data_IF_175481799886
#
_entry.id   IF_175481799886
#
_cell.length_a   1.000
_cell.length_b   1.000
_cell.length_c   1.000
_cell.angle_alpha   90.00
_cell.angle_beta   90.00
_cell.angle_gamma   90.00
#
_symmetry.space_group_name_H-M   'P 1'
#
loop_
_entity.id
_entity.type
_entity.pdbx_description
1 polymer ?
#
# COMPACT_ATOMS: atom_id res chain seq x y z
N UNK A 1 15.47 5.16 -36.41
CA UNK A 1 15.73 6.21 -36.12
C UNK A 1 17.01 7.27 -36.21
N UNK A 2 16.95 8.12 -36.77
CA UNK A 2 18.46 8.73 -36.87
C UNK A 2 18.72 9.06 -35.56
N UNK A 3 20.32 9.23 -35.19
CA UNK A 3 21.01 9.72 -34.00
C UNK A 3 20.61 11.19 -33.63
N UNK A 4 20.01 12.00 -34.36
CA UNK A 4 19.58 12.99 -34.20
C UNK A 4 17.73 13.55 -33.42
N UNK A 5 17.47 11.86 -33.76
CA UNK A 5 15.98 12.21 -33.00
C UNK A 5 16.46 11.49 -31.29
N UNK A 6 17.56 10.90 -31.49
CA UNK A 6 17.73 10.21 -29.65
C UNK A 6 18.44 11.44 -29.25
N UNK A 7 18.97 11.86 -29.27
CA UNK A 7 19.92 13.24 -28.93
C UNK A 7 18.60 14.23 -28.59
N UNK A 8 17.69 14.77 -29.19
CA UNK A 8 16.33 15.57 -28.84
C UNK A 8 15.68 14.70 -28.23
N UNK A 9 15.50 13.57 -28.16
CA UNK A 9 14.41 12.67 -27.02
C UNK A 9 15.50 13.15 -25.86
N UNK A 10 16.58 12.96 -25.41
CA UNK A 10 17.21 12.72 -24.19
C UNK A 10 17.42 14.85 -23.74
N UNK A 11 17.43 15.58 -24.80
CA UNK A 11 17.25 17.02 -23.89
C UNK A 11 15.80 17.35 -23.93
N UNK A 12 14.71 16.78 -24.66
CA UNK A 12 13.63 17.27 -23.54
C UNK A 12 12.94 15.86 -22.84
N UNK A 13 13.74 14.89 -22.49
CA UNK A 13 13.66 14.14 -21.05
C UNK A 13 14.04 14.85 -20.24
N UNK A 14 15.44 15.63 -20.15
CA UNK A 14 15.99 16.10 -19.30
C UNK A 14 15.77 17.49 -18.95
N UNK A 15 15.16 18.32 -19.58
CA UNK A 15 14.64 19.56 -19.33
C UNK A 15 12.99 19.14 -18.65
N UNK A 16 12.06 18.25 -19.30
CA UNK A 16 11.03 17.43 -18.48
C UNK A 16 11.83 17.36 -16.90
N UNK A 17 12.47 16.72 -16.62
CA UNK A 17 13.01 15.85 -15.37
C UNK A 17 13.23 17.31 -14.31
N UNK A 18 14.09 18.13 -15.68
CA UNK A 18 14.14 19.54 -14.27
C UNK A 18 13.30 20.37 -14.39
N UNK A 19 12.01 20.27 -14.86
CA UNK A 19 10.97 20.93 -14.61
C UNK A 19 9.68 20.19 -14.02
N UNK A 20 10.04 19.48 -13.37
CA UNK A 20 9.53 18.15 -12.51
C UNK A 20 10.28 18.58 -11.31
N UNK A 21 11.25 19.40 -11.08
CA UNK A 21 12.12 19.47 -9.62
C UNK A 21 12.89 18.67 -9.61
N UNK A 22 13.95 17.83 -10.31
CA UNK A 22 14.37 16.63 -9.83
C UNK A 22 15.68 17.51 -8.72
N UNK A 23 16.55 16.76 -8.33
CA UNK A 23 17.48 17.26 -7.62
C UNK A 23 18.50 17.29 -8.69
N UNK A 24 19.24 17.98 -8.73
CA UNK A 24 20.89 18.72 -9.12
C UNK A 24 21.56 17.14 -9.55
N UNK A 25 21.88 16.90 -8.54
CA UNK A 25 22.47 15.57 -8.61
C UNK A 25 22.09 14.12 -9.37
N UNK A 26 20.85 14.33 -9.20
CA UNK A 26 19.93 13.13 -10.08
C UNK A 26 20.34 13.02 -11.60
N UNK A 27 19.85 14.90 -11.68
CA UNK A 27 20.13 15.41 -12.98
C UNK A 27 21.31 14.96 -13.79
N UNK A 28 22.54 15.64 -12.96
CA UNK A 28 23.85 14.88 -13.13
C UNK A 28 23.86 13.35 -13.41
N UNK A 29 23.45 12.77 -12.57
CA UNK A 29 23.46 11.27 -12.86
C UNK A 29 23.28 10.89 -14.41
N UNK A 30 21.93 10.79 -14.57
CA UNK A 30 21.13 11.03 -15.47
C UNK A 30 21.84 11.58 -17.02
N UNK A 31 22.22 12.87 -16.86
CA UNK A 31 23.05 13.44 -18.18
C UNK A 31 24.44 12.07 -17.97
N UNK A 32 25.22 12.11 -17.23
CA UNK A 32 26.09 10.68 -17.26
C UNK A 32 26.53 9.59 -18.33
N UNK A 33 24.38 9.21 -17.65
CA UNK A 33 24.13 8.08 -18.37
C UNK A 33 23.92 8.07 -19.62
N UNK A 34 23.67 8.89 -20.14
CA UNK A 34 22.97 9.94 -21.57
C UNK A 34 24.08 9.61 -22.36
N UNK A 35 25.13 10.44 -21.69
CA UNK A 35 26.36 10.81 -22.17
C UNK A 35 27.07 9.29 -23.00
N UNK A 36 27.30 8.59 -21.69
CA UNK A 36 27.51 7.30 -22.10
C UNK A 36 26.94 6.18 -22.75
N UNK A 37 25.85 6.64 -23.24
CA UNK A 37 25.03 5.45 -24.14
C UNK A 37 25.02 6.21 -26.10
N UNK A 38 24.97 7.70 -25.61
CA UNK A 38 25.06 8.40 -26.68
C UNK A 38 26.90 8.02 -27.62
N UNK A 39 27.78 7.87 -26.31
CA UNK A 39 28.74 7.73 -27.20
C UNK A 39 29.29 5.97 -27.53
N UNK A 40 28.48 4.99 -27.05
CA UNK A 40 28.42 3.91 -27.18
C UNK A 40 27.80 3.87 -28.54
N UNK A 41 26.30 4.13 -28.85
CA UNK A 41 25.94 4.24 -30.06
C UNK A 41 26.79 4.94 -31.43
N UNK A 42 27.23 6.28 -31.14
CA UNK A 42 28.23 6.37 -32.04
C UNK A 42 29.82 5.33 -32.29
N UNK A 43 30.19 4.95 -31.64
CA UNK A 43 31.20 4.19 -32.17
C UNK A 43 31.18 3.01 -32.37
N UNK A 44 29.37 2.63 -32.02
CA UNK A 44 28.97 0.92 -33.20
C UNK A 44 28.01 1.82 -34.21
N UNK A 45 28.04 2.77 -34.70
CA UNK A 45 27.13 3.04 -35.41
C UNK A 45 25.50 2.51 -35.51
N UNK A 46 25.22 2.57 -34.12
CA UNK A 46 23.75 2.55 -34.29
C UNK A 46 22.54 3.42 -34.37
N UNK A 47 22.06 3.30 -35.28
CA UNK A 47 21.43 4.77 -35.65
C UNK A 47 19.06 4.21 -34.89
N UNK A 48 19.05 2.86 -34.89
CA UNK A 48 18.04 2.20 -34.38
C UNK A 48 18.34 1.74 -33.04
N UNK A 49 17.32 1.41 -31.86
CA UNK A 49 17.59 1.22 -30.50
C UNK A 49 16.25 0.77 -30.40
N UNK A 50 15.96 -0.48 -29.55
CA UNK A 50 15.07 -1.33 -28.68
C UNK A 50 15.42 -1.76 -27.42
N UNK A 51 14.76 -2.01 -26.90
CA UNK A 51 14.68 -3.07 -25.51
C UNK A 51 15.87 -3.78 -25.40
N UNK A 52 16.21 -4.79 -26.09
CA UNK A 52 16.65 -6.04 -26.11
C UNK A 52 18.32 -4.99 -26.73
N UNK A 53 18.55 -4.10 -27.62
CA UNK A 53 19.98 -3.46 -27.35
C UNK A 53 20.23 -2.56 -26.19
N UNK A 54 18.98 -1.89 -25.85
CA UNK A 54 19.42 -1.69 -24.51
C UNK A 54 19.79 -2.19 -23.04
N UNK A 55 19.20 -3.47 -23.19
CA UNK A 55 19.34 -4.66 -21.90
C UNK A 55 20.91 -5.09 -22.79
N UNK A 56 21.51 -5.16 -23.84
CA UNK A 56 22.59 -5.63 -24.04
C UNK A 56 23.48 -4.62 -23.64
N UNK A 57 23.48 -3.57 -23.83
CA UNK A 57 24.29 -2.25 -23.26
C UNK A 57 24.34 -2.01 -21.48
N UNK A 58 23.21 -2.64 -20.88
CA UNK A 58 23.64 -2.34 -19.73
C UNK A 58 24.54 -3.56 -19.06
N UNK A 59 24.52 -4.72 -20.38
CA UNK A 59 24.77 -6.26 -19.34
C UNK A 59 26.56 -5.69 -19.76
N UNK A 60 26.71 -5.02 -20.96
CA UNK A 60 28.20 -5.04 -21.06
C UNK A 60 28.69 -3.85 -20.08
N UNK A 61 28.21 -3.20 -19.80
CA UNK A 61 28.70 -1.81 -18.63
C UNK A 61 28.51 -2.12 -16.91
N UNK A 62 27.84 -3.54 -16.83
CA UNK A 62 27.53 -3.76 -15.46
C UNK A 62 27.75 -5.31 -15.48
N UNK A 63 27.89 -6.27 -16.24
CA UNK A 63 28.13 -7.55 -16.71
C UNK A 63 26.97 -8.63 -15.83
N UNK A 64 25.88 -7.80 -15.95
CA UNK A 64 23.97 -8.42 -15.43
C UNK A 64 23.02 -8.05 -16.37
N UNK A 65 22.77 -9.59 -16.70
CA UNK A 65 21.55 -9.80 -18.04
C UNK A 65 20.39 -9.35 -17.00
N UNK A 66 19.75 -8.91 -18.01
CA UNK A 66 17.97 -8.51 -17.76
C UNK A 66 17.05 -8.83 -18.89
N UNK A 67 15.99 -9.57 -18.50
CA UNK A 67 15.10 -9.81 -19.58
C UNK A 67 14.14 -8.10 -19.83
N UNK A 68 14.10 -7.45 -19.13
CA UNK A 68 12.91 -6.56 -19.11
C UNK A 68 14.14 -5.32 -18.25
N UNK A 69 13.10 -3.53 -18.72
CA UNK A 69 13.74 -3.23 -17.65
C UNK A 69 12.67 -3.00 -16.50
N UNK A 70 11.30 -3.68 -16.55
CA UNK A 70 10.59 -4.04 -16.01
C UNK A 70 11.46 -5.14 -14.24
N UNK A 71 12.61 -5.53 -14.34
CA UNK A 71 13.22 -6.29 -13.55
C UNK A 71 13.56 -5.34 -11.90
N UNK A 72 13.44 -6.22 -11.13
CA UNK A 72 14.02 -5.45 -10.21
C UNK A 72 15.15 -5.63 -9.99
N UNK A 73 16.22 -4.77 -9.90
CA UNK A 73 17.48 -4.71 -9.38
C UNK A 73 18.10 -4.46 -7.79
N UNK A 74 18.73 -5.21 -7.49
CA UNK A 74 19.32 -5.33 -6.16
C UNK A 74 20.47 -4.15 -6.12
N UNK A 75 21.08 -3.77 -7.27
CA UNK A 75 22.39 -2.93 -7.18
C UNK A 75 22.19 -1.21 -7.88
N UNK A 76 22.27 0.01 -6.51
CA UNK A 76 22.02 1.56 -7.32
C UNK A 76 22.50 1.72 -8.49
N UNK A 77 23.91 1.24 -8.49
CA UNK A 77 24.52 0.85 -9.57
C UNK A 77 24.17 0.79 -11.31
N UNK A 78 23.24 -0.59 -10.97
CA UNK A 78 22.91 -0.94 -12.43
C UNK A 78 21.53 0.02 -12.53
N UNK A 79 20.04 -0.02 -11.51
CA UNK A 79 19.27 1.11 -11.63
C UNK A 79 19.71 2.74 -11.87
N UNK A 80 20.61 3.16 -12.00
CA UNK A 80 21.08 4.69 -12.31
C UNK A 80 21.43 4.67 -13.74
N UNK A 81 21.68 3.58 -13.97
CA UNK A 81 21.80 3.23 -15.79
C UNK A 81 20.24 2.78 -16.72
N UNK A 82 19.78 1.73 -15.70
CA UNK A 82 18.47 1.55 -16.32
C UNK A 82 17.33 2.46 -16.82
N UNK A 83 17.20 3.15 -15.62
CA UNK A 83 16.04 4.31 -15.67
C UNK A 83 16.17 5.32 -16.82
N UNK A 84 16.97 5.77 -16.92
CA UNK A 84 17.33 6.73 -18.00
C UNK A 84 17.04 6.08 -18.83
N UNK A 85 17.48 5.04 -19.72
CA UNK A 85 17.27 4.23 -20.65
C UNK A 85 15.61 3.98 -20.86
N UNK A 86 14.94 3.58 -20.05
CA UNK A 86 13.80 3.00 -19.76
C UNK A 86 13.24 4.03 -20.22
N UNK A 87 13.18 5.74 -19.63
CA UNK A 87 12.43 6.83 -19.88
C UNK A 87 12.62 6.77 -21.43
N UNK A 88 13.98 7.18 -21.89
CA UNK A 88 14.45 7.22 -23.50
C UNK A 88 13.12 6.05 -24.31
N UNK A 89 13.71 4.87 -24.03
CA UNK A 89 12.65 4.40 -24.93
C UNK A 89 11.37 4.20 -24.78
N UNK A 90 10.35 4.42 -23.87
CA UNK A 90 9.51 5.18 -23.32
C UNK A 90 8.51 6.34 -24.17
N UNK A 91 9.67 7.30 -24.24
CA UNK A 91 9.59 8.70 -25.21
C UNK A 91 9.61 8.40 -26.48
N UNK A 92 10.36 7.60 -27.15
CA UNK A 92 10.55 6.91 -28.48
C UNK A 92 9.64 6.56 -29.22
N UNK A 93 9.02 5.68 -27.58
CA UNK A 93 7.96 4.92 -28.24
C UNK A 93 5.74 5.55 -28.66
N UNK A 94 6.29 6.31 -27.20
CA UNK A 94 5.18 7.20 -26.96
C UNK A 94 5.15 8.96 -27.73
N UNK A 95 6.11 9.32 -27.72
CA UNK A 95 6.29 10.63 -28.25
C UNK A 95 5.90 12.17 -27.12
N UNK A 96 5.78 10.97 -25.47
CA UNK A 96 5.41 12.25 -24.83
C UNK A 96 6.08 11.42 -23.17
N UNK A 97 6.67 12.62 -22.86
CA UNK A 97 7.21 12.46 -21.77
C UNK A 97 6.77 11.64 -20.44
N UNK A 98 6.64 10.80 -20.06
CA UNK A 98 6.59 9.97 -18.85
C UNK A 98 7.27 9.43 -18.06
N UNK A 99 7.23 10.14 -16.56
CA UNK A 99 8.34 9.76 -15.53
C UNK A 99 7.61 8.89 -14.86
N UNK A 100 6.47 8.17 -15.25
CA UNK A 100 5.42 7.31 -14.79
C UNK A 100 5.96 5.66 -15.38
N UNK A 101 7.40 5.03 -15.36
CA UNK A 101 7.39 3.49 -15.81
C UNK A 101 6.31 2.83 -15.11
N UNK A 102 5.29 2.56 -15.88
CA UNK A 102 4.56 1.78 -15.28
C UNK A 102 5.38 0.45 -15.72
N UNK A 103 5.15 -0.14 -14.40
CA UNK A 103 5.56 -1.45 -14.81
C UNK A 103 4.07 -2.43 -15.59
N UNK A 104 4.36 -2.24 -16.93
CA UNK A 104 3.11 -2.78 -17.57
C UNK A 104 2.91 -4.31 -16.68
N UNK A 105 1.81 -4.21 -16.11
CA UNK A 105 1.66 -5.68 -15.15
C UNK A 105 0.75 -6.13 -16.73
N UNK A 106 1.04 -7.65 -17.45
CA UNK A 106 0.42 -7.99 -18.38
C UNK A 106 -0.97 -7.60 -17.69
N UNK A 107 -1.65 -6.56 -18.54
CA UNK A 107 -3.19 -6.30 -18.57
C UNK A 107 -3.77 -7.87 -18.89
N UNK A 108 -4.73 -7.82 -17.46
CA UNK A 108 -5.38 -8.92 -17.92
C UNK A 108 -6.45 -8.92 -19.30
N UNK A 109 -5.84 -10.09 -20.10
CA UNK A 109 -7.09 -9.91 -21.11
C UNK A 109 -8.35 -10.94 -20.53
N UNK A 110 -9.72 -10.47 -20.77
CA UNK A 110 -10.44 -11.97 -20.34
C UNK A 110 -10.51 -12.49 -21.25
N UNK A 111 -11.07 -14.26 -21.48
CA UNK A 111 -11.07 -15.00 -21.97
C UNK A 111 -12.36 -14.49 -22.74
N UNK A 112 -12.89 -14.72 -23.89
CA UNK A 112 -14.02 -14.24 -24.40
C UNK A 112 -15.02 -15.51 -23.71
N UNK A 113 -14.65 -16.49 -24.09
CA UNK A 113 -15.66 -17.29 -23.22
C UNK A 113 -16.04 -17.03 -21.28
N UNK A 114 -15.73 -15.99 -21.11
CA UNK A 114 -15.85 -15.65 -19.73
C UNK A 114 -16.11 -14.32 -19.61
N UNK A 115 -16.14 -13.77 -20.76
CA UNK A 115 -16.17 -11.73 -20.99
C UNK A 115 -17.49 -11.56 -20.45
N UNK A 116 -18.38 -11.64 -21.21
CA UNK A 116 -20.13 -11.27 -20.39
C UNK A 116 -19.90 -11.42 -19.06
N UNK A 117 -19.78 -13.08 -18.34
CA UNK A 117 -20.20 -12.77 -16.92
C UNK A 117 -19.38 -12.18 -16.37
N UNK A 118 -17.97 -11.97 -16.39
CA UNK A 118 -16.93 -11.11 -15.46
C UNK A 118 -17.42 -9.63 -15.68
N UNK A 119 -17.38 -8.91 -16.97
CA UNK A 119 -17.94 -7.91 -16.81
C UNK A 119 -19.15 -7.62 -16.40
N UNK A 120 -20.31 -8.51 -16.05
CA UNK A 120 -21.26 -8.26 -15.56
C UNK A 120 -21.09 -8.32 -14.03
N UNK A 121 -20.38 -8.90 -13.21
CA UNK A 121 -19.94 -9.11 -12.11
C UNK A 121 -19.23 -8.12 -11.28
N UNK A 122 -18.12 -7.34 -12.50
CA UNK A 122 -17.86 -5.95 -12.56
C UNK A 122 -18.73 -5.04 -12.06
N UNK A 123 -19.64 -5.04 -13.03
CA UNK A 123 -21.00 -4.38 -12.86
C UNK A 123 -21.67 -4.31 -11.40
N UNK A 124 -21.82 -5.50 -11.53
CA UNK A 124 -22.90 -5.94 -10.02
C UNK A 124 -22.27 -5.42 -8.93
N UNK A 125 -20.68 -5.56 -8.90
CA UNK A 125 -19.77 -5.11 -7.82
C UNK A 125 -19.82 -3.23 -7.34
N UNK A 126 -20.09 -2.63 -8.50
CA UNK A 126 -20.62 -1.54 -8.16
C UNK A 126 -21.72 -1.03 -8.10
N UNK A 127 -22.69 -1.74 -8.16
CA UNK A 127 -24.16 -1.51 -7.65
C UNK A 127 -24.31 -1.64 -6.49
N UNK A 128 -23.79 -3.03 -5.89
CA UNK A 128 -23.75 -2.97 -4.77
C UNK A 128 -23.18 -2.07 -3.71
N UNK A 129 -22.41 -1.09 -4.65
CA UNK A 129 -22.29 0.14 -3.68
C UNK A 129 -20.85 -0.35 -2.98
N UNK A 130 -20.17 -1.12 -3.60
CA UNK A 130 -18.80 -1.27 -3.02
C UNK A 130 -17.93 -0.19 -3.04
N UNK A 131 -17.10 -0.08 -2.15
CA UNK A 131 -15.43 1.07 -2.57
C UNK A 131 -14.75 0.30 -2.92
N UNK A 132 -14.01 1.26 -4.11
CA UNK A 132 -13.47 1.14 -5.14
C UNK A 132 -12.11 -0.15 -4.56
N UNK A 133 -11.77 0.08 -3.41
CA UNK A 133 -10.46 -0.89 -2.85
C UNK A 133 -11.52 -2.12 -3.04
N UNK A 134 -12.27 -2.34 -2.64
CA UNK A 134 -13.32 -3.87 -2.38
C UNK A 134 -13.44 -3.86 -3.83
N UNK A 135 -13.70 -3.18 -4.72
CA UNK A 135 -14.20 -3.24 -6.47
C UNK A 135 -13.07 -4.02 -6.70
N UNK A 136 -11.58 -3.57 -6.55
CA UNK A 136 -10.27 -3.90 -7.20
C UNK A 136 -9.81 -5.23 -6.66
N UNK A 137 -10.22 -5.63 -5.40
CA UNK A 137 -9.89 -6.79 -4.71
C UNK A 137 -10.52 -7.71 -5.21
N UNK A 138 -11.58 -7.67 -5.32
CA UNK A 138 -12.57 -8.87 -6.15
C UNK A 138 -12.51 -9.08 -7.40
N UNK A 139 -12.22 -7.67 -8.24
CA UNK A 139 -11.98 -8.13 -9.74
C UNK A 139 -10.51 -8.58 -9.85
N UNK A 140 -9.44 -8.46 -9.22
CA UNK A 140 -8.04 -9.16 -9.23
C UNK A 140 -7.97 -10.54 -8.85
N UNK A 141 -8.92 -10.96 -7.59
CA UNK A 141 -8.97 -12.15 -7.37
C UNK A 141 -9.75 -13.28 -8.36
N UNK A 142 -10.79 -12.55 -8.59
CA UNK A 142 -11.38 -13.29 -10.07
C UNK A 142 -10.89 -13.39 -11.51
N UNK A 143 -9.86 -12.25 -11.94
CA UNK A 143 -9.33 -12.87 -13.15
C UNK A 143 -7.78 -13.17 -12.57
N UNK A 144 -7.55 -13.58 -11.29
CA UNK A 144 -6.44 -15.30 -10.97
C UNK A 144 -7.25 -16.11 -10.96
N UNK A 145 -8.67 -16.10 -10.78
CA UNK A 145 -9.25 -17.27 -10.59
C UNK A 145 -9.19 -17.80 -12.24
N UNK A 146 -9.98 -17.17 -13.17
CA UNK A 146 -10.09 -16.81 -14.59
C UNK A 146 -9.16 -17.62 -15.22
N UNK A 147 -7.47 -16.90 -15.01
CA UNK A 147 -6.66 -17.40 -15.37
C UNK A 147 -6.44 -18.55 -15.71
N UNK A 148 -6.39 -19.26 -14.24
CA UNK A 148 -6.36 -20.52 -13.55
C UNK A 148 -7.30 -21.65 -14.37
N UNK A 149 -8.79 -21.02 -14.35
CA UNK A 149 -9.33 -22.11 -14.80
C UNK A 149 -9.49 -21.90 -16.30
N UNK A 150 -8.74 -21.21 -17.02
CA UNK A 150 -8.68 -21.12 -18.56
C UNK A 150 -7.36 -22.03 -18.79
N UNK A 151 -6.34 -21.74 -18.00
CA UNK A 151 -4.67 -22.76 -17.89
C UNK A 151 -5.09 -24.14 -17.92
N UNK A 152 -6.66 -24.65 -17.23
CA UNK A 152 -6.63 -25.94 -16.85
C UNK A 152 -7.79 -26.43 -17.85
N UNK A 153 -7.77 -25.71 -19.61
CA UNK A 153 -8.62 -25.92 -20.34
C UNK A 153 -9.83 -26.11 -20.00
N UNK A 154 -10.58 -25.26 -18.33
CA UNK A 154 -11.98 -24.61 -18.61
C UNK A 154 -12.25 -23.90 -19.65
N UNK A 155 -13.77 -23.81 -20.73
CA UNK A 155 -13.83 -22.86 -21.91
C UNK A 155 -14.92 -22.15 -21.39
N UNK A 156 -16.02 -22.62 -20.24
CA UNK A 156 -17.13 -21.62 -19.92
C UNK A 156 -17.50 -21.48 -18.49
N UNK A 157 -18.00 -20.88 -17.96
CA UNK A 157 -18.65 -21.22 -16.64
C UNK A 157 -19.41 -21.92 -15.99
N UNK A 158 -20.10 -22.51 -16.78
CA UNK A 158 -20.67 -23.78 -16.66
C UNK A 158 -20.10 -24.82 -16.96
N UNK A 159 -18.89 -25.13 -17.33
CA UNK A 159 -17.80 -26.00 -16.90
C UNK A 159 -16.90 -26.30 -15.92
N UNK A 160 -17.30 -25.26 -14.68
CA UNK A 160 -16.40 -24.93 -13.71
C UNK A 160 -16.97 -25.66 -12.43
N UNK A 161 -16.30 -26.79 -11.96
CA UNK A 161 -16.45 -28.09 -11.01
C UNK A 161 -15.55 -27.48 -9.63
N UNK A 162 -16.37 -27.80 -8.49
CA UNK A 162 -15.42 -27.92 -7.70
C UNK A 162 -14.17 -28.51 -7.41
N UNK A 163 -14.03 -29.31 -7.72
CA UNK A 163 -12.22 -29.76 -7.95
C UNK A 163 -11.38 -29.11 -8.21
N UNK A 164 -11.72 -28.41 -10.16
CA UNK A 164 -10.26 -27.01 -10.06
C UNK A 164 -10.46 -26.02 -8.90
N UNK A 165 -11.66 -25.56 -7.97
CA UNK A 165 -11.56 -24.55 -7.07
C UNK A 165 -10.71 -25.60 -5.70
N UNK A 166 -10.62 -26.58 -5.53
CA UNK A 166 -9.94 -27.73 -4.53
C UNK A 166 -8.62 -27.99 -4.99
N UNK A 167 -8.32 -27.64 -6.41
CA UNK A 167 -7.21 -27.69 -6.65
C UNK A 167 -6.42 -26.45 -6.59
N UNK A 168 -7.05 -25.35 -6.98
CA UNK A 168 -6.32 -23.99 -6.98
C UNK A 168 -6.03 -23.80 -5.08
N UNK A 169 -6.92 -24.56 -4.50
CA UNK A 169 -6.92 -23.74 -3.27
C UNK A 169 -5.45 -24.75 -2.57
N UNK A 170 -4.98 -25.57 -3.15
CA UNK A 170 -3.92 -26.51 -2.85
C UNK A 170 -2.74 -26.18 -3.26
N UNK A 171 -2.68 -25.30 -4.09
CA UNK A 171 -1.53 -24.31 -4.74
C UNK A 171 -1.48 -22.98 -4.07
N UNK A 172 -2.72 -22.52 -2.43
CA UNK A 172 -2.09 -21.92 -1.98
C UNK A 172 -1.83 -22.46 -0.19
N UNK A 173 -1.64 -23.58 -0.44
CA UNK A 173 -1.32 -24.30 0.92
C UNK A 173 -0.12 -23.57 1.98
N UNK A 174 0.56 -22.85 1.07
CA UNK A 174 2.31 -22.22 1.94
C UNK A 174 1.29 -20.93 2.01
N UNK A 175 0.54 -20.45 1.98
CA UNK A 175 -0.01 -18.76 2.53
C UNK A 175 -1.30 -19.02 3.63
N UNK A 176 -0.98 -18.27 4.38
CA UNK A 176 -1.20 -17.87 5.67
C UNK A 176 -2.74 -18.39 5.48
N UNK A 177 -3.44 -19.16 6.17
CA UNK A 177 -5.08 -18.90 6.05
C UNK A 177 -6.36 -18.07 6.08
N UNK A 178 -5.50 -16.78 6.81
CA UNK A 178 -6.68 -15.69 6.42
C UNK A 178 -6.42 -15.13 5.09
N UNK A 179 -5.14 -15.46 4.35
CA UNK A 179 -5.32 -15.31 3.03
C UNK A 179 -6.49 -16.05 2.32
N UNK A 180 -5.93 -16.95 2.16
CA UNK A 180 -7.23 -18.29 1.85
C UNK A 180 -8.06 -17.98 2.20
N UNK A 181 -8.53 -17.41 3.19
CA UNK A 181 -10.13 -16.55 3.31
C UNK A 181 -10.67 -15.62 2.72
N UNK A 182 -9.49 -14.94 1.92
CA UNK A 182 -10.12 -13.76 1.40
C UNK A 182 -10.04 -14.30 -0.27
N UNK A 183 -9.78 -15.52 -0.77
CA UNK A 183 -9.70 -15.85 -2.11
C UNK A 183 -11.44 -16.74 -1.47
N UNK A 184 -11.56 -17.69 -1.02
CA UNK A 184 -12.77 -18.13 -0.50
C UNK A 184 -14.10 -16.88 -0.85
N UNK A 185 -13.87 -15.80 0.20
CA UNK A 185 -14.72 -15.04 -0.11
C UNK A 185 -15.22 -14.13 -1.00
N UNK A 186 -13.92 -14.32 -2.45
CA UNK A 186 -14.28 -13.54 -3.64
C UNK A 186 -14.78 -14.68 -4.14
N UNK A 187 -14.63 -15.61 -4.30
CA UNK A 187 -14.76 -16.77 -5.20
C UNK A 187 -16.21 -17.40 -4.49
N UNK A 188 -16.95 -17.28 -3.31
CA UNK A 188 -18.03 -17.66 -3.23
C UNK A 188 -19.07 -16.26 -3.68
N UNK A 189 -18.65 -15.11 -3.44
CA UNK A 189 -19.18 -13.88 -4.26
C UNK A 189 -19.47 -14.11 -5.72
N UNK A 190 -18.68 -14.49 -6.75
CA UNK A 190 -18.54 -14.99 -7.75
C UNK A 190 -19.86 -15.85 -8.24
N UNK A 191 -19.46 -17.17 -7.63
CA UNK A 191 -19.95 -17.98 -7.74
C UNK A 191 -21.74 -17.88 -7.56
N UNK A 192 -22.09 -17.18 -6.34
CA UNK A 192 -23.61 -16.74 -6.02
C UNK A 192 -23.79 -16.21 -7.08
N UNK A 193 -23.22 -14.92 -7.69
CA UNK A 193 -23.10 -13.88 -8.81
C UNK A 193 -23.81 -15.33 -9.92
N UNK A 194 -23.11 -15.97 -10.57
CA UNK A 194 -23.33 -16.54 -11.63
C UNK A 194 -24.71 -17.50 -11.22
N UNK A 195 -24.43 -18.13 -10.00
CA UNK A 195 -25.66 -18.63 -10.10
C UNK A 195 -26.72 -17.89 -10.05
N UNK A 196 -27.12 -17.00 -9.40
CA UNK A 196 -28.17 -16.15 -9.52
C UNK A 196 -28.86 -15.28 -10.36
N UNK A 197 -27.32 -15.32 -11.64
CA UNK A 197 -27.74 -14.84 -12.89
C UNK A 197 -27.90 -15.82 -14.17
N UNK A 198 -27.83 -17.07 -13.60
CA UNK A 198 -28.24 -18.43 -14.25
C UNK A 198 -27.37 -18.84 -15.44
N UNK A 199 -25.80 -18.33 -14.98
CA UNK A 199 -24.71 -18.41 -15.80
C UNK A 199 -23.84 -20.09 -15.46
N UNK A 200 -24.62 -20.55 -14.46
CA UNK A 200 -24.29 -21.80 -13.99
C UNK A 200 -25.60 -22.48 -13.43
N UNK A 201 -25.75 -23.99 -13.47
CA UNK A 201 -26.71 -24.76 -12.78
C UNK A 201 -26.71 -24.94 -11.57
N UNK A 202 -25.22 -25.48 -11.21
CA UNK A 202 -24.79 -25.50 -10.07
C UNK A 202 -24.37 -24.42 -9.01
N UNK A 203 -25.02 -24.58 -7.60
CA UNK A 203 -24.11 -23.60 -6.87
C UNK A 203 -23.11 -24.08 -5.82
N UNK A 204 -22.46 -24.13 -6.86
CA UNK A 204 -20.70 -23.82 -6.91
C UNK A 204 -20.55 -23.15 -5.39
N UNK A 205 -20.80 -21.72 -4.62
CA UNK A 205 -21.00 -20.92 -3.74
C UNK A 205 -20.78 -21.40 -2.60
N UNK A 206 -22.14 -22.79 -2.19
CA UNK A 206 -23.00 -23.76 -1.03
C UNK A 206 -21.42 -24.59 -0.68
N UNK A 207 -20.96 -24.86 -1.94
CA UNK A 207 -20.00 -26.34 -1.80
C UNK A 207 -18.50 -25.92 -0.99
N UNK A 208 -18.32 -24.47 -1.28
CA UNK A 208 -16.31 -24.09 -0.98
C UNK A 208 -16.87 -24.37 0.16
N UNK A 209 -15.45 -24.79 0.55
CA UNK A 209 -14.72 -25.08 2.46
C UNK A 209 -15.01 -23.79 2.59
N UNK A 210 -15.61 -24.24 3.95
CA UNK A 210 -15.44 -22.66 5.33
C UNK A 210 -14.78 -22.71 6.17
N UNK A 211 -13.50 -21.61 5.74
CA UNK A 211 -12.42 -21.79 6.45
C UNK A 211 -12.88 -20.65 7.43
N UNK A 212 -12.44 -21.80 8.96
CA UNK A 212 -12.66 -21.06 10.13
C UNK A 212 -11.51 -20.45 10.29
N UNK A 213 -11.24 -18.64 10.35
CA UNK A 213 -10.54 -18.39 11.08
C UNK A 213 -10.64 -17.73 12.00
N UNK A 214 -9.88 -18.10 13.49
CA UNK A 214 -10.88 -17.20 14.47
C UNK A 214 -11.02 -16.09 14.40
N UNK A 215 -11.98 -14.93 14.75
CA UNK A 215 -12.05 -13.47 14.82
C UNK A 215 -11.01 -13.02 15.50
N UNK A 216 -10.45 -13.49 16.52
CA UNK A 216 -10.06 -12.98 17.30
C UNK A 216 -8.02 -13.52 17.77
N UNK A 217 -7.50 -14.72 16.72
CA UNK A 217 -6.62 -15.38 17.07
C UNK A 217 -5.39 -14.12 17.29
N UNK A 218 -5.45 -12.82 16.88
CA UNK A 218 -4.36 -11.93 16.70
C UNK A 218 -4.21 -11.10 18.03
N UNK A 219 -3.05 -10.86 18.98
CA UNK A 219 -3.99 -10.42 19.85
C UNK A 219 -2.74 -8.63 19.54
N UNK A 220 -3.16 -7.66 19.31
CA UNK A 220 -2.89 -6.22 18.69
C UNK A 220 -1.36 -5.70 19.81
N UNK A 221 -0.45 -5.82 18.70
CA UNK A 221 0.97 -5.67 19.35
C UNK A 221 0.85 -4.34 19.73
N UNK A 222 1.14 -3.45 21.30
CA UNK A 222 1.25 -2.80 21.76
C UNK A 222 2.35 -2.26 21.88
N UNK A 223 2.96 -0.88 22.20
CA UNK A 223 4.35 -0.52 22.03
C UNK A 223 4.69 0.14 23.39
N UNK A 224 5.40 -0.20 23.94
CA UNK A 224 5.97 0.41 25.72
C UNK A 224 6.32 1.97 24.89
N UNK A 225 6.25 2.79 26.02
CA UNK A 225 6.03 3.86 26.72
C UNK A 225 7.91 4.51 26.08
N UNK A 226 8.76 3.72 26.43
CA UNK A 226 10.18 3.78 26.00
C UNK A 226 10.54 3.54 24.96
N UNK A 227 9.50 2.67 24.08
CA UNK A 227 9.96 2.25 22.74
C UNK A 227 9.33 3.37 21.73
N UNK A 228 7.98 3.97 22.02
CA UNK A 228 7.66 5.02 21.44
C UNK A 228 8.63 6.48 21.54
N UNK A 229 9.14 6.61 22.34
CA UNK A 229 10.31 7.73 22.84
C UNK A 229 11.37 7.41 21.80
N UNK A 230 12.00 5.98 21.91
CA UNK A 230 13.06 5.86 20.95
C UNK A 230 12.98 6.10 19.87
N UNK A 231 11.62 5.73 19.20
CA UNK A 231 10.55 5.86 18.11
C UNK A 231 10.92 7.00 17.47
N UNK A 232 10.53 8.02 17.89
CA UNK A 232 10.07 9.37 17.66
C UNK A 232 11.66 10.26 18.02
N UNK A 233 12.47 9.70 18.78
CA UNK A 233 13.66 10.34 18.56
C UNK A 233 14.35 10.00 17.66
N UNK A 234 14.14 8.72 17.39
CA UNK A 234 15.37 8.42 15.80
C UNK A 234 14.45 9.37 14.94
N UNK A 235 13.59 10.00 14.90
CA UNK A 235 13.37 11.11 13.66
C UNK A 235 14.17 11.78 13.86
N UNK A 236 15.14 12.38 12.79
CA UNK A 236 15.92 13.67 12.30
C UNK A 236 14.95 14.63 12.06
N UNK A 237 14.63 15.61 12.88
CA UNK A 237 13.88 16.87 12.85
C UNK A 237 14.49 18.19 12.07
N UNK A 238 16.03 17.66 11.96
CA UNK A 238 16.57 18.91 10.74
C UNK A 238 16.14 18.77 9.65
N UNK A 239 15.99 17.79 9.40
CA UNK A 239 15.57 16.71 7.68
C UNK A 239 14.84 16.92 7.69
N UNK A 240 13.84 18.29 6.57
CA UNK A 240 11.97 18.50 6.06
C UNK A 240 11.48 17.53 5.97
N UNK A 241 11.94 16.08 5.25
CA UNK A 241 11.05 14.85 5.48
C UNK A 241 11.01 14.38 6.84
N UNK A 242 11.71 14.63 7.63
CA UNK A 242 11.69 13.85 9.03
C UNK A 242 10.99 14.91 9.78
N UNK A 243 10.97 16.09 9.80
CA UNK A 243 9.67 16.81 10.36
C UNK A 243 8.14 16.80 10.17
N UNK A 244 8.13 16.27 8.59
CA UNK A 244 7.19 15.47 8.05
C UNK A 244 6.37 14.45 8.79
N UNK A 245 7.65 13.30 8.87
CA UNK A 245 7.50 12.15 9.21
C UNK A 245 7.14 12.18 10.86
N UNK A 246 7.60 12.61 11.80
CA UNK A 246 7.55 13.20 12.76
C UNK A 246 6.27 13.51 13.51
N UNK A 247 5.79 14.53 12.41
CA UNK A 247 4.25 15.28 12.93
C UNK A 247 3.62 13.92 12.55
N UNK A 248 3.27 13.08 11.40
CA UNK A 248 2.66 11.49 11.06
C UNK A 248 2.60 10.84 12.10
N UNK A 249 3.70 10.55 12.52
CA UNK A 249 4.03 9.60 14.07
C UNK A 249 3.18 9.85 14.86
N UNK A 250 3.85 10.95 15.26
CA UNK A 250 2.92 11.68 16.30
C UNK A 250 1.83 11.85 16.66
N UNK A 251 0.42 12.39 15.08
CA UNK A 251 -0.56 11.63 14.98
C UNK A 251 -0.97 10.46 15.31
N UNK A 252 -0.32 9.42 14.95
CA UNK A 252 -0.76 8.30 14.91
C UNK A 252 -0.71 7.44 16.50
N UNK A 253 0.62 8.12 17.12
CA UNK A 253 0.50 7.61 18.36
C UNK A 253 -1.03 8.33 19.31
N UNK A 254 -0.51 9.46 19.59
CA UNK A 254 -1.49 10.33 20.26
C UNK A 254 -3.38 10.66 20.17
N UNK A 255 -3.45 10.14 18.85
CA UNK A 255 -4.85 10.41 18.54
C UNK A 255 -4.96 9.14 17.94
N UNK A 256 -4.35 8.28 17.30
CA UNK A 256 -4.72 6.93 16.95
C UNK A 256 -5.30 6.94 15.35
N UNK A 257 -4.99 7.51 14.99
CA UNK A 257 -5.96 7.89 13.16
C UNK A 257 -5.02 7.00 12.70
N UNK A 258 -6.09 6.35 11.74
CA UNK A 258 -5.26 5.41 10.60
C UNK A 258 -4.59 5.61 9.39
N UNK A 259 -3.10 5.60 9.41
CA UNK A 259 -2.42 5.65 8.21
C UNK A 259 -3.24 6.93 7.28
N UNK A 260 -4.79 6.28 6.77
CA UNK A 260 -5.32 6.28 5.43
C UNK A 260 -5.85 7.70 5.60
N UNK A 261 -6.50 8.06 6.86
CA UNK A 261 -7.04 9.03 7.41
C UNK A 261 -5.90 10.50 7.31
N UNK A 262 -4.31 9.78 8.05
CA UNK A 262 -3.73 10.95 8.69
C UNK A 262 -3.08 11.95 7.23
N UNK A 263 -2.84 10.82 6.02
CA UNK A 263 -2.68 11.24 4.34
C UNK A 263 -3.36 12.23 3.67
N UNK A 264 -4.75 11.68 4.34
CA UNK A 264 -5.90 12.64 3.78
C UNK A 264 -6.14 13.75 4.20
N UNK A 265 -5.49 14.52 5.48
CA UNK A 265 -5.80 15.50 6.06
C UNK A 265 -5.57 16.59 5.03
N UNK A 266 -6.16 17.54 5.09
CA UNK A 266 -5.73 18.64 4.41
C UNK A 266 -5.28 20.07 5.39
N UNK A 267 -4.87 21.38 4.71
CA UNK A 267 -4.52 22.39 5.62
C UNK A 267 -5.66 22.74 6.01
N UNK A 268 -7.27 22.64 5.82
CA UNK A 268 -7.89 23.08 6.48
C UNK A 268 -8.45 22.54 7.56
N UNK A 269 -8.18 20.98 7.13
CA UNK A 269 -8.47 20.24 8.33
C UNK A 269 -8.02 20.20 9.93
N UNK A 270 -7.15 21.33 10.05
CA UNK A 270 -6.59 21.86 10.97
C UNK A 270 -7.40 23.48 11.68
N UNK A 271 -8.10 23.36 12.30
CA UNK A 271 -8.50 24.94 13.02
C UNK A 271 -7.79 25.15 14.54
N UNK A 272 -6.37 26.35 13.91
CA UNK A 272 -6.16 26.80 15.17
C UNK A 272 -7.02 26.85 16.29
N UNK A 273 -7.71 28.25 15.79
CA UNK A 273 -8.64 28.67 16.84
C UNK A 273 -9.28 27.92 17.86
N UNK A 274 -9.71 27.22 16.81
CA UNK A 274 -10.43 25.88 17.75
C UNK A 274 -9.90 24.81 18.50
N UNK A 275 -8.57 24.93 18.10
CA UNK A 275 -7.50 23.61 18.68
C UNK A 275 -8.03 22.17 18.84
N UNK A 276 -8.46 22.04 16.55
CA UNK A 276 -9.10 21.11 16.74
C UNK A 276 -9.03 20.64 15.30
N UNK A 277 -8.99 19.09 15.31
CA UNK A 277 -8.34 18.28 13.77
C UNK A 277 -9.87 18.11 13.38
N UNK A 278 -10.53 18.40 12.08
CA UNK A 278 -11.81 17.58 11.42
C UNK A 278 -11.25 17.24 10.16
N UNK A 279 -11.88 15.90 10.15
CA UNK A 279 -11.66 14.85 9.19
C UNK A 279 -12.89 14.42 9.13
N UNK A 280 -12.98 13.92 7.13
CA UNK A 280 -14.16 12.61 7.17
C UNK A 280 -13.23 11.30 6.89
N UNK A 281 -13.88 10.16 8.27
CA UNK A 281 -12.74 8.87 7.96
C UNK A 281 -13.02 8.05 6.99
N UNK A 282 -11.78 7.98 5.69
CA UNK A 282 -11.93 7.42 4.57
C UNK A 282 -12.74 5.77 4.81
N UNK A 283 -12.39 5.00 5.91
CA UNK A 283 -12.62 3.52 5.81
C UNK A 283 -14.62 3.59 6.27
N UNK A 284 -14.95 4.58 7.37
CA UNK A 284 -16.51 4.68 7.65
C UNK A 284 -17.41 5.90 7.26
N UNK A 285 -16.35 6.64 6.63
CA UNK A 285 -17.16 7.95 6.16
C UNK A 285 -17.51 8.62 6.97
N UNK A 286 -17.48 8.81 8.48
CA UNK A 286 -17.90 8.88 9.91
C UNK A 286 -16.89 10.28 9.60
N UNK A 287 -17.94 11.81 9.99
CA UNK A 287 -16.91 12.75 10.80
C UNK A 287 -16.50 12.41 12.02
N UNK A 288 -15.47 13.33 12.14
CA UNK A 288 -14.99 12.97 13.62
C UNK A 288 -14.09 14.73 13.34
N UNK A 289 -14.20 15.28 15.18
CA UNK A 289 -13.50 16.02 15.45
C UNK A 289 -13.23 15.54 16.56
N UNK A 290 -11.38 15.94 16.10
CA UNK A 290 -10.28 15.37 17.61
C UNK A 290 -9.39 16.85 18.22
N UNK A 291 -9.25 16.76 19.38
CA UNK A 291 -8.41 17.86 19.70
C UNK A 291 -6.95 17.94 19.29
N UNK A 292 -6.82 19.28 18.92
CA UNK A 292 -5.98 19.70 18.56
C UNK A 292 -4.22 19.20 19.64
N UNK A 293 -3.65 18.88 20.11
CA UNK A 293 -2.97 18.37 21.34
C UNK A 293 -1.83 19.80 20.73
N UNK A 294 -1.20 19.81 21.63
CA UNK A 294 0.13 20.87 21.89
C UNK A 294 1.16 20.78 20.83
N UNK A 295 2.09 19.16 21.35
CA UNK A 295 2.83 19.18 20.71
C UNK A 295 2.44 18.64 19.69
N UNK A 296 1.42 17.88 19.03
CA UNK A 296 0.88 17.76 17.43
C UNK A 296 0.88 19.23 16.80
N UNK A 297 0.49 20.14 17.37
CA UNK A 297 0.40 21.55 17.23
C UNK A 297 1.97 22.18 16.27
N UNK A 298 2.61 21.99 17.37
CA UNK A 298 4.02 22.54 17.12
C UNK A 298 4.83 21.42 15.92
N UNK A 299 4.37 20.37 16.37
CA UNK A 299 5.11 19.81 14.66
C UNK A 299 4.48 19.64 13.44
N UNK A 300 2.97 20.00 13.42
CA UNK A 300 2.63 20.73 12.59
C UNK A 300 3.19 22.16 11.85
N UNK A 301 2.91 22.71 12.79
CA UNK A 301 4.04 24.25 12.33
C UNK A 301 5.47 23.55 11.91
N UNK A 302 6.34 23.23 12.62
CA UNK A 302 7.47 22.97 12.12
C UNK A 302 7.24 22.29 10.94
N UNK A 303 7.11 21.44 10.66
CA UNK A 303 6.89 20.84 8.91
C UNK A 303 5.76 22.15 8.43
N UNK A 304 4.96 23.16 8.57
CA UNK A 304 5.11 23.69 7.65
C UNK A 304 5.29 24.87 7.24
N UNK A 305 6.58 25.00 8.31
CA UNK A 305 7.40 26.22 8.00
C UNK A 305 8.59 26.04 7.59
N UNK A 306 9.20 25.27 7.94
CA UNK A 306 10.51 24.58 7.76
C UNK A 306 10.86 23.37 7.22
N UNK A 307 9.47 22.51 7.05
CA UNK A 307 9.90 21.32 5.78
C UNK A 307 9.12 21.20 4.79
N UNK A 308 7.82 21.34 4.92
CA UNK A 308 7.24 21.48 3.50
C UNK A 308 7.49 21.83 2.41
N UNK A 309 7.98 21.15 1.17
CA UNK A 309 8.37 21.85 0.11
C UNK A 309 6.44 22.69 -0.58
N UNK A 310 7.45 23.70 -1.15
CA UNK A 310 6.39 24.48 -2.26
C UNK A 310 5.41 23.33 -2.95
N UNK A 311 4.41 23.81 -3.10
CA UNK A 311 3.29 22.62 -3.97
C UNK A 311 1.88 23.33 -3.54
N UNK A 312 0.69 23.53 -5.06
CA UNK A 312 -0.68 23.26 -5.29
C UNK A 312 -1.25 22.58 -4.38
N UNK A 313 -0.52 21.44 -4.00
CA UNK A 313 -1.38 20.57 -2.85
C UNK A 313 -2.18 20.80 -1.65
N UNK A 314 -3.61 20.48 -1.63
CA UNK A 314 -4.22 21.35 -0.35
C UNK A 314 -4.37 20.17 0.61
N UNK A 315 -3.50 19.04 0.43
CA UNK A 315 -2.96 17.96 1.69
C UNK A 315 -2.52 18.33 2.04
N UNK A 316 -2.15 18.05 3.65
CA UNK A 316 -1.47 18.46 4.73
C UNK A 316 0.12 18.20 4.86
N UNK A 317 0.14 16.82 4.22
CA UNK A 317 1.01 15.93 3.96
C UNK A 317 1.21 15.91 2.39
N UNK A 318 2.68 15.88 2.38
CA UNK A 318 3.11 15.77 0.99
C UNK A 318 4.43 14.65 0.57
N UNK A 319 4.60 14.11 -0.43
CA UNK A 319 5.94 13.63 -0.51
C UNK A 319 6.86 14.02 -0.70
N UNK A 320 8.05 13.91 0.00
CA UNK A 320 9.52 14.71 -0.61
C UNK A 320 10.19 14.78 -1.77
N UNK A 321 9.27 14.19 -2.86
CA UNK A 321 9.62 13.68 -4.15
C UNK A 321 9.06 14.49 -4.83
N UNK A 322 9.57 15.16 -6.06
CA UNK A 322 9.03 15.67 -6.89
C UNK A 322 8.15 15.02 -7.86
N UNK A 323 7.30 15.38 -8.18
CA UNK A 323 5.94 16.85 -8.07
C UNK A 323 5.66 17.04 -6.95
N UNK A 324 6.40 16.24 -5.68
CA UNK A 324 5.36 16.96 -4.16
C UNK A 324 3.97 16.58 -4.30
N UNK A 325 3.81 16.04 -4.95
CA UNK A 325 2.26 15.54 -4.53
C UNK A 325 1.66 14.75 -3.18
N UNK A 326 1.07 14.69 -2.68
CA UNK A 326 0.15 13.97 -2.07
C UNK A 326 -0.12 12.62 -2.07
N UNK A 327 0.21 11.89 -1.03
CA UNK A 327 0.25 10.39 -0.85
C UNK A 327 -0.31 9.70 -1.73
N UNK A 328 0.14 8.26 -2.29
CA UNK A 328 -1.19 7.58 -2.96
C UNK A 328 -1.89 6.80 -1.69
N UNK A 329 -3.33 6.62 -2.18
CA UNK A 329 -4.08 5.31 -1.81
C UNK A 329 -3.55 4.09 -1.10
N UNK A 330 -2.22 3.78 -1.92
CA UNK A 330 -1.78 2.20 -1.06
C UNK A 330 -0.18 2.91 -0.50
N UNK A 331 0.05 3.91 0.06
CA UNK A 331 0.99 4.46 0.70
C UNK A 331 0.37 4.19 2.29
N UNK A 332 1.38 2.98 2.59
CA UNK A 332 0.99 2.54 4.32
C UNK A 332 1.82 3.13 5.21
N UNK A 333 2.63 3.87 4.80
CA UNK A 333 4.12 4.60 5.64
C UNK A 333 4.81 3.41 6.24
N UNK A 334 4.83 2.04 5.84
CA UNK A 334 5.40 0.96 6.52
C UNK A 334 6.61 1.08 6.41
N UNK A 335 7.17 1.83 5.25
CA UNK A 335 8.89 1.42 4.95
C UNK A 335 9.29 2.68 5.59
N UNK A 336 8.88 3.48 5.84
CA UNK A 336 9.39 4.71 6.37
C UNK A 336 9.32 4.49 8.17
N UNK A 337 8.43 3.93 8.50
CA UNK A 337 8.28 3.07 10.00
C UNK A 337 9.05 2.12 10.36
N UNK A 338 9.23 1.37 9.60
CA UNK A 338 10.46 0.38 9.75
C UNK A 338 11.35 0.90 9.31
N UNK A 339 12.13 2.10 8.88
CA UNK A 339 13.37 2.40 8.83
C UNK A 339 14.04 2.79 10.27
N UNK A 340 12.62 3.89 10.21
CA UNK A 340 13.12 4.64 11.93
C UNK A 340 12.86 3.36 13.15
N UNK A 341 12.45 2.43 12.98
CA UNK A 341 12.46 0.84 14.02
C UNK A 341 13.95 0.36 14.11
N UNK A 342 14.34 0.32 13.03
CA UNK A 342 16.33 0.43 12.84
C UNK A 342 16.94 1.21 13.47
N UNK A 343 16.94 2.35 12.94
CA UNK A 343 17.41 3.67 13.42
C UNK A 343 16.97 3.67 15.13
N UNK A 344 16.30 3.33 15.62
CA UNK A 344 16.40 3.68 16.93
C UNK A 344 16.68 2.27 17.59
N UNK A 345 17.42 1.30 16.78
CA UNK A 345 17.92 0.10 17.60
C UNK A 345 16.67 -0.70 18.38
N UNK A 346 15.01 -0.87 17.70
CA UNK A 346 14.37 -1.39 18.72
C UNK A 346 14.00 -3.10 17.79
N UNK A 347 14.37 -3.60 18.75
CA UNK A 347 14.60 -5.61 18.34
C UNK A 347 12.71 -5.54 18.63
N UNK A 348 11.95 -5.76 17.26
CA UNK A 348 10.90 -5.78 17.44
C UNK A 348 10.67 -7.86 17.07
N UNK A 349 9.48 -8.02 17.66
CA UNK A 349 9.47 -9.59 17.96
C UNK A 349 8.42 -9.91 16.83
N UNK A 350 9.63 -11.04 16.33
CA UNK A 350 9.47 -11.27 15.09
C UNK A 350 7.88 -12.16 14.41
N UNK A 351 7.09 -12.82 15.64
CA UNK A 351 5.93 -13.25 15.67
C UNK A 351 4.29 -12.57 15.87
N UNK A 352 5.05 -11.03 15.56
CA UNK A 352 3.81 -10.11 16.00
C UNK A 352 3.82 -9.16 14.79
N UNK A 353 2.65 -8.45 14.28
CA UNK A 353 2.40 -7.70 13.03
C UNK A 353 2.77 -6.16 13.90
N UNK A 354 3.65 -5.64 13.55
CA UNK A 354 3.98 -4.03 13.99
C UNK A 354 4.27 -3.21 12.79
N UNK A 355 3.02 -1.87 12.28
CA UNK A 355 2.72 -1.12 11.19
C UNK A 355 2.43 0.27 11.91
N UNK A 356 1.95 1.02 11.07
CA UNK A 356 1.26 2.33 11.56
C UNK A 356 -0.02 2.33 12.42
N UNK A 357 -0.47 0.77 12.29
CA UNK A 357 -1.68 0.68 12.94
C UNK A 357 -1.77 -0.48 14.20
N UNK A 358 -0.44 -0.66 14.73
CA UNK A 358 -0.08 -1.10 15.90
C UNK A 358 0.08 0.17 16.93
N UNK A 359 0.18 1.18 16.80
CA UNK A 359 0.64 3.03 17.13
C UNK A 359 -1.09 3.05 17.76
N UNK A 360 -2.01 2.63 16.66
CA UNK A 360 -3.66 2.98 16.99
C UNK A 360 -4.27 1.99 18.16
N UNK A 361 -3.42 0.40 18.26
CA UNK A 361 -4.04 -0.46 18.69
C UNK A 361 -3.31 0.10 20.35
N UNK A 362 -1.81 0.68 20.45
CA UNK A 362 -1.05 1.46 21.22
C UNK A 362 -2.19 2.49 22.57
N UNK A 363 -2.68 3.12 21.39
CA UNK A 363 -3.75 4.49 22.28
C UNK A 363 -4.86 3.42 23.00
N UNK A 364 -5.41 2.39 21.86
CA UNK A 364 -6.68 1.96 22.78
C UNK A 364 -5.91 0.69 23.71
N UNK A 365 -5.20 0.38 24.06
CA UNK A 365 -4.63 -0.35 25.27
C UNK A 365 -4.04 0.80 26.11
N UNK A 366 -3.64 1.96 26.14
CA UNK A 366 -3.42 2.76 27.25
C UNK A 366 -4.86 3.06 28.00
N UNK A 367 -5.70 3.55 27.10
CA UNK A 367 -7.01 3.92 27.18
C UNK A 367 -7.83 3.05 28.05
N UNK A 368 -7.89 1.82 27.86
CA UNK A 368 -7.65 0.79 28.69
C UNK A 368 -7.60 0.39 29.97
N UNK A 369 -5.81 0.93 30.17
CA UNK A 369 -5.15 0.59 31.24
C UNK A 369 -5.89 1.57 32.16
N UNK A 370 -5.93 2.61 31.98
CA UNK A 370 -6.82 3.98 32.89
C UNK A 370 -8.11 3.48 33.00
N UNK A 371 -8.66 2.22 32.56
CA UNK A 371 -10.30 1.99 32.73
C UNK A 371 -11.20 2.93 31.78
N UNK A 372 -11.05 3.58 30.95
CA UNK A 372 -11.57 4.20 29.80
C UNK A 372 -12.66 3.54 29.55
N UNK A 373 -14.17 4.19 29.29
CA UNK A 373 -15.35 3.14 28.64
C UNK A 373 -15.32 2.42 27.29
N UNK A 374 -15.53 1.55 26.73
CA UNK A 374 -15.43 1.03 25.63
C UNK A 374 -16.08 1.82 24.58
N UNK A 375 -17.09 2.33 24.96
CA UNK A 375 -17.27 2.98 23.99
C UNK A 375 -16.78 4.95 23.69
N UNK A 376 -16.15 5.37 24.68
CA UNK A 376 -15.25 6.67 24.50
C UNK A 376 -14.37 6.28 23.55
N UNK A 377 -13.48 4.74 23.76
CA UNK A 377 -11.98 4.55 23.32
C UNK A 377 -12.88 4.18 21.74
N UNK A 378 -14.11 3.60 21.48
CA UNK A 378 -14.49 3.02 20.16
C UNK A 378 -15.02 4.76 19.21
N UNK A 379 -15.20 5.38 19.97
CA UNK A 379 -15.88 6.96 19.88
C UNK A 379 -14.30 7.21 19.20
N UNK A 380 -13.64 7.87 19.81
CA UNK A 380 -11.91 8.36 19.63
C UNK A 380 -11.60 7.65 18.54
N UNK A 381 -11.53 6.53 18.64
CA UNK A 381 -10.65 5.31 17.05
C UNK A 381 -11.79 5.90 15.79
N UNK A 382 -13.08 6.38 15.81
CA UNK A 382 -13.84 6.32 15.18
C UNK A 382 -14.24 4.73 14.76
N UNK A 383 -14.92 4.16 15.52
CA UNK A 383 -15.46 2.97 14.97
C UNK A 383 -17.05 3.06 15.20
N UNK A 384 -17.35 1.94 14.09
CA UNK A 384 -19.10 1.82 13.50
C UNK A 384 -19.93 0.99 14.40
N UNK A 385 -18.63 0.14 15.56
CA UNK A 385 -19.37 -0.55 16.42
C UNK A 385 -18.26 -0.67 17.33
N UNK A 386 -18.93 -0.79 18.72
CA UNK A 386 -18.33 -1.36 19.78
C UNK A 386 -17.95 -2.38 19.93
N UNK A 387 -18.20 -3.56 19.03
CA UNK A 387 -17.71 -4.81 18.90
C UNK A 387 -16.43 -4.54 18.32
N UNK A 388 -16.08 -4.03 17.16
CA UNK A 388 -14.84 -3.16 16.46
C UNK A 388 -13.49 -3.14 17.60
N UNK A 389 -13.98 -2.57 18.36
CA UNK A 389 -13.00 -2.26 19.80
C UNK A 389 -12.46 -3.60 20.80
N UNK A 390 -14.06 -4.47 20.77
CA UNK A 390 -13.87 -5.34 21.78
C UNK A 390 -12.23 -6.55 21.38
N UNK A 391 -11.44 -6.29 20.48
CA UNK A 391 -10.72 -6.78 20.00
C UNK A 391 -9.29 -6.25 20.79
N UNK A 392 -9.57 -4.95 21.40
CA UNK A 392 -8.31 -4.19 21.96
C UNK A 392 -8.48 -5.06 23.92
N UNK A 393 -9.61 -5.17 24.00
CA UNK A 393 -9.62 -6.20 25.46
C UNK A 393 -8.61 -7.47 26.23
N UNK A 394 -8.24 -8.21 24.38
CA UNK A 394 -6.97 -9.19 25.02
C UNK A 394 -5.64 -8.31 25.08
N UNK A 395 -5.86 -7.00 25.08
CA UNK A 395 -4.38 -6.33 25.71
C UNK A 395 -4.69 -6.41 27.03
N UNK A 396 -5.75 -6.21 27.88
CA UNK A 396 -5.92 -5.55 29.15
C UNK A 396 -6.30 -7.16 29.60
N UNK A 397 -4.60 -7.59 29.69
CA UNK A 397 -4.37 -9.24 30.75
C UNK A 397 -4.90 -8.83 32.02
N UNK A 398 -4.45 -8.13 33.13
CA UNK A 398 -4.94 -7.71 34.04
C UNK A 398 -6.81 -7.60 34.74
N UNK A 399 -7.21 -6.85 33.67
CA UNK A 399 -8.96 -6.38 33.74
C UNK A 399 -9.32 -8.37 33.23
N UNK A 400 -8.34 -9.14 32.63
CA UNK A 400 -8.76 -10.73 32.07
C UNK A 400 -8.73 -11.23 32.89
N UNK A 401 -7.55 -11.59 33.89
CA UNK A 401 -7.43 -11.97 35.33
C UNK A 401 -8.47 -11.49 36.32
N UNK A 402 -9.22 -10.86 36.38
CA UNK A 402 -9.99 -10.48 37.23
C UNK A 402 -11.41 -11.06 37.30
N UNK A 403 -11.42 -11.17 35.96
CA UNK A 403 -12.73 -11.91 35.40
C UNK A 403 -12.41 -13.60 35.62
N UNK A 404 -11.36 -13.82 35.21
CA UNK A 404 -10.90 -14.96 35.56
C UNK A 404 -11.48 -15.88 36.59
N UNK A 405 -12.71 -16.70 36.32
CA UNK A 405 -13.56 -17.92 37.55
C UNK A 405 -12.11 -18.62 38.33
N UNK A 406 -11.44 -18.54 39.27
CA UNK A 406 -10.86 -19.23 40.13
C UNK A 406 -11.49 -21.05 40.35
N UNK A 407 -10.63 -22.22 39.54
CA UNK A 407 -11.21 -23.08 39.20
C UNK A 407 -11.31 -24.11 40.25
N UNK A 408 -10.55 -23.58 41.82
CA UNK A 408 -10.14 -23.71 42.72
C UNK A 408 -11.89 -23.67 43.97
N UNK A 409 -12.48 -22.44 43.57
CA UNK A 409 -14.09 -21.71 43.88
C UNK A 409 -14.93 -22.86 43.08
N UNK A 410 -15.13 -23.24 42.38
CA UNK A 410 -15.68 -24.10 41.46
C UNK A 410 -15.99 -25.78 41.15
N UNK A 411 -15.01 -26.08 41.54
CA UNK A 411 -15.08 -27.63 41.97
C UNK A 411 -14.00 -27.90 43.34
N UNK A 412 -15.43 -27.73 44.65
CA UNK A 412 -15.30 -28.32 45.69
C UNK A 412 -14.33 -29.36 45.46
N UNK A 413 -13.23 -29.82 46.18
CA UNK A 413 -12.49 -31.11 46.61
C UNK A 413 -13.61 -32.10 47.13
#
# INVERSE_FOLDING_TARGET
>A
MENQNIHNAISVIMEALKNEGKSSKTLKTYQTSFNSFEQYLTENRVTVIDESFCLDYIYLKTGQRFNSFTCVTSSTRVDYRMRPLSLLLNYLENGQFSNKIRKIKAEFVCPSSFMTEYEAFCEELYYRGNKKATIESNTQKTQVLITYLTGQGVTSSEGITIQHIEDYIRTLENYAVKYIGTFLYVFRNYFSFLFEKGYITDDLASKLPKVRIPRNATIPYVWSKEDLQKLLGAVDREDPKGKRDYAILLIAIRLGLRIGDIRSLKLFSINWTRQTINLKMIKTGQQIELPLLKDIGWAIIDYLKNGRPATNSENLFVRHRAPFNAFGDRNAFSKELHRYIIKAGLNMPENKVYGMHSLRSTLAGNMLEIKSPLPIISETLGHQSVNTTGIYLKVDIEGLRKCAVDPEGVFPQ
#
